data_IF_488915128424
#
_entry.id   IF_488915128424
#
_cell.length_a   1.000
_cell.length_b   1.000
_cell.length_c   1.000
_cell.angle_alpha   90.00
_cell.angle_beta   90.00
_cell.angle_gamma   90.00
#
_symmetry.space_group_name_H-M   'P 1'
#
loop_
_entity.id
_entity.type
_entity.pdbx_description
1 polymer ?
#
# COMPACT_ATOMS: atom_id res chain seq x y z
N UNK A 1 26.15 13.29 13.49
CA UNK A 1 25.06 12.77 13.63
C UNK A 1 24.61 12.19 12.18
N UNK A 2 24.46 11.27 12.18
CA UNK A 2 23.66 10.37 11.11
C UNK A 2 22.53 11.02 10.88
N UNK A 3 22.67 11.25 9.52
CA UNK A 3 21.37 11.51 8.86
C UNK A 3 20.82 10.22 8.25
N UNK A 4 19.41 9.93 9.09
CA UNK A 4 18.91 8.83 8.68
C UNK A 4 18.00 9.75 7.62
N UNK A 5 18.21 9.02 6.07
CA UNK A 5 17.63 9.33 5.17
C UNK A 5 16.40 8.56 5.41
N UNK A 6 15.58 9.40 5.92
CA UNK A 6 13.96 8.85 6.72
C UNK A 6 13.45 9.33 5.08
N UNK A 7 13.26 8.50 4.11
CA UNK A 7 11.94 8.25 3.59
C UNK A 7 10.50 8.42 4.24
N UNK A 8 10.87 9.30 5.46
CA UNK A 8 9.44 9.20 6.55
C UNK A 8 8.53 10.31 5.85
N UNK A 9 7.67 10.07 5.18
CA UNK A 9 6.54 11.16 4.61
C UNK A 9 5.57 10.97 5.16
N UNK A 10 5.53 11.12 6.54
CA UNK A 10 3.95 11.38 7.58
C UNK A 10 2.91 11.67 6.64
N UNK A 11 1.77 10.74 6.78
CA UNK A 11 0.96 10.78 5.72
C UNK A 11 -0.07 12.63 6.88
N UNK A 12 0.32 12.94 7.78
CA UNK A 12 -0.58 14.19 8.40
C UNK A 12 0.49 15.66 7.63
N UNK A 13 1.41 15.48 7.26
CA UNK A 13 2.08 16.31 6.17
C UNK A 13 1.71 16.49 4.56
N UNK A 14 1.40 15.53 4.40
CA UNK A 14 0.97 15.24 2.72
C UNK A 14 0.18 16.64 1.90
N UNK A 15 0.05 17.20 1.34
CA UNK A 15 -0.62 18.11 0.54
C UNK A 15 -0.90 17.70 -0.74
N UNK A 16 -2.11 18.16 -1.43
CA UNK A 16 -2.84 17.67 -2.54
C UNK A 16 -1.47 18.17 -3.92
N UNK A 17 -1.38 16.83 -4.39
CA UNK A 17 -0.31 17.45 -5.44
C UNK A 17 0.60 16.57 -5.27
N UNK A 18 1.30 16.05 -3.81
CA UNK A 18 1.99 15.39 -3.10
C UNK A 18 2.44 13.95 -4.02
N UNK A 19 3.83 13.79 -4.48
CA UNK A 19 3.93 12.56 -5.24
C UNK A 19 4.75 11.86 -3.92
N UNK A 20 4.47 10.51 -3.41
CA UNK A 20 5.27 9.85 -2.24
C UNK A 20 5.65 8.25 -2.57
N UNK A 21 7.14 8.35 -2.58
CA UNK A 21 7.69 6.66 -2.93
C UNK A 21 7.71 6.12 -1.39
N UNK A 22 7.00 5.36 -1.82
CA UNK A 22 7.79 4.03 -0.24
C UNK A 22 8.01 2.36 -0.81
N UNK A 23 9.10 1.93 -0.43
CA UNK A 23 9.19 0.83 -0.61
C UNK A 23 8.74 0.08 0.48
N UNK A 24 7.83 -1.47 0.23
CA UNK A 24 7.43 -2.46 0.99
C UNK A 24 7.85 -3.54 0.64
N UNK A 25 8.85 -4.12 1.45
CA UNK A 25 8.96 -5.23 0.90
C UNK A 25 8.24 -6.28 1.36
N UNK A 26 7.58 -7.13 0.58
CA UNK A 26 6.54 -8.16 0.34
C UNK A 26 7.17 -9.44 0.77
N UNK A 27 7.62 -10.04 1.71
CA UNK A 27 8.04 -11.74 1.99
C UNK A 27 7.01 -12.88 1.36
N UNK A 28 7.56 -13.50 0.17
CA UNK A 28 7.07 -14.76 -0.50
C UNK A 28 7.68 -16.06 0.42
N UNK A 29 6.13 -16.38 1.11
CA UNK A 29 7.06 -17.78 1.70
C UNK A 29 7.22 -19.35 1.14
N UNK A 30 7.86 -19.23 1.56
CA UNK A 30 8.55 -21.20 0.36
C UNK A 30 7.31 -21.75 0.36
N UNK A 31 6.74 -21.63 1.02
CA UNK A 31 5.32 -22.77 0.81
C UNK A 31 4.28 -22.21 -0.09
N UNK A 32 4.68 -21.25 -0.63
CA UNK A 32 3.74 -20.59 -1.79
C UNK A 32 3.49 -21.25 -2.89
N UNK A 33 2.85 -21.63 -3.70
CA UNK A 33 2.35 -22.02 -4.60
C UNK A 33 2.52 -21.07 -6.01
N UNK A 34 3.23 -21.93 -6.65
CA UNK A 34 3.44 -20.96 -7.97
C UNK A 34 2.24 -20.79 -8.70
N UNK A 35 1.92 -19.67 -9.27
CA UNK A 35 1.18 -18.62 -9.98
C UNK A 35 0.55 -17.41 -9.69
N UNK A 36 -0.54 -16.60 -10.09
CA UNK A 36 -0.69 -15.37 -9.95
C UNK A 36 -1.50 -15.04 -9.04
N UNK A 37 -1.16 -13.92 -8.04
CA UNK A 37 -1.94 -13.21 -7.02
C UNK A 37 -1.95 -11.99 -7.10
N UNK A 38 -3.32 -12.16 -6.95
CA UNK A 38 -3.85 -10.46 -7.02
C UNK A 38 -3.42 -9.20 -5.84
N UNK A 39 -3.11 -8.49 -6.18
CA UNK A 39 -2.15 -7.56 -5.81
C UNK A 39 -2.90 -6.54 -5.29
N UNK A 40 -3.17 -6.02 -3.68
CA UNK A 40 -4.08 -4.98 -2.99
C UNK A 40 -3.06 -3.52 -2.61
N UNK A 41 -3.29 -2.67 -2.02
CA UNK A 41 -2.65 -1.65 -1.35
C UNK A 41 -3.85 -1.49 -0.59
N UNK A 42 -3.94 -1.06 0.77
CA UNK A 42 -4.96 -0.22 1.33
C UNK A 42 -4.39 0.79 2.17
N UNK A 43 -4.81 1.78 2.91
CA UNK A 43 -4.70 2.77 3.98
C UNK A 43 -5.33 2.39 5.12
N UNK A 44 -4.94 2.46 6.32
CA UNK A 44 -5.37 2.59 7.39
C UNK A 44 -4.96 3.80 8.55
N UNK A 45 -6.62 3.42 9.29
CA UNK A 45 -6.23 4.94 10.08
C UNK A 45 -5.62 4.48 11.16
N UNK A 46 -4.10 4.69 11.78
CA UNK A 46 -3.33 4.32 12.63
C UNK A 46 -3.77 4.21 14.07
N UNK A 47 -4.81 4.85 14.54
CA UNK A 47 -5.64 4.89 15.82
C UNK A 47 -6.53 3.78 15.96
N UNK A 48 -7.24 3.55 14.88
CA UNK A 48 -8.31 2.47 14.85
C UNK A 48 -8.44 1.52 14.57
N UNK A 49 -7.09 1.50 13.90
CA UNK A 49 -6.56 0.35 12.87
C UNK A 49 -7.61 -0.44 11.63
N UNK A 50 -8.75 0.66 11.64
CA UNK A 50 -9.44 0.53 10.24
C UNK A 50 -9.22 1.04 8.93
N UNK A 51 -9.39 0.14 8.53
CA UNK A 51 -8.99 0.64 6.45
C UNK A 51 -9.98 1.72 6.18
N UNK A 52 -8.98 2.56 5.28
CA UNK A 52 -9.91 3.56 4.76
C UNK A 52 -10.71 3.48 3.66
N UNK A 53 -11.93 3.58 2.97
CA UNK A 53 -12.66 3.33 2.07
C UNK A 53 -11.62 4.41 0.93
N UNK A 54 -11.69 3.69 -0.33
CA UNK A 54 -11.75 4.16 -1.69
C UNK A 54 -12.74 4.94 -2.34
N UNK A 55 -13.38 6.44 -2.51
CA UNK A 55 -14.03 7.24 -2.63
C UNK A 55 -14.16 7.25 -4.35
N UNK A 56 -15.00 7.48 -5.26
CA UNK A 56 -15.51 7.83 -6.58
C UNK A 56 -15.00 9.53 -6.27
N UNK A 57 -14.93 10.10 -7.61
CA UNK A 57 -15.64 11.64 -7.81
C UNK A 57 -16.56 12.46 -6.83
N UNK A 58 -17.40 11.42 -7.32
CA UNK A 58 -18.74 11.92 -6.68
C UNK A 58 -19.00 11.67 -4.89
N UNK A 59 -17.82 10.90 -4.30
CA UNK A 59 -17.64 10.65 -3.13
C UNK A 59 -18.26 9.81 -2.50
N UNK A 60 -18.58 8.87 -3.88
CA UNK A 60 -19.39 7.11 -3.08
C UNK A 60 -18.10 5.99 -2.71
N UNK A 61 -18.64 5.76 -1.69
CA UNK A 61 -17.35 4.33 -1.65
C UNK A 61 -17.17 3.43 -2.10
N UNK A 62 -16.51 3.08 -3.19
CA UNK A 62 -16.39 1.97 -4.27
C UNK A 62 -15.57 0.24 -3.64
N UNK A 63 -15.05 0.84 -2.57
CA UNK A 63 -13.62 0.07 -2.40
C UNK A 63 -13.06 0.47 -0.71
N UNK A 64 -12.28 -0.56 -0.92
CA UNK A 64 -11.55 -0.36 0.64
C UNK A 64 -10.03 -0.59 0.54
N UNK A 65 -9.59 -1.18 -1.02
CA UNK A 65 -8.43 -0.71 -1.67
C UNK A 65 -8.27 -0.34 -2.59
N UNK A 66 -6.94 0.17 -3.32
CA UNK A 66 -6.58 -0.18 -5.07
C UNK A 66 -5.54 -1.81 -4.94
N UNK A 67 -6.08 -1.69 -6.50
CA UNK A 67 -5.96 -3.01 -7.29
C UNK A 67 -4.47 -2.33 -7.48
N UNK A 68 -3.36 -3.35 -7.68
CA UNK A 68 -1.91 -2.96 -8.44
C UNK A 68 -1.90 -4.21 -9.05
N UNK A 69 -0.41 -3.93 -9.46
CA UNK A 69 0.08 -4.98 -10.67
C UNK A 69 -0.14 -6.54 -9.92
N UNK A 70 -0.71 -7.19 -10.59
CA UNK A 70 -0.28 -8.82 -9.72
C UNK A 70 1.12 -9.23 -9.71
N UNK A 71 1.49 -9.87 -8.60
CA UNK A 71 2.68 -10.61 -8.56
C UNK A 71 2.09 -11.98 -9.44
N UNK A 72 3.16 -12.41 -9.89
CA UNK A 72 3.58 -13.85 -10.50
C UNK A 72 4.79 -14.46 -9.53
N UNK A 73 4.38 -15.83 -8.92
CA UNK A 73 5.01 -16.92 -8.13
C UNK A 73 5.45 -17.57 -9.01
N UNK A 74 7.00 -17.88 -9.36
CA UNK A 74 7.55 -18.77 -10.40
C UNK A 74 8.19 -19.61 -9.45
N UNK A 75 9.42 -19.68 -8.63
CA UNK A 75 9.84 -20.32 -7.70
C UNK A 75 9.87 -19.29 -5.92
N UNK A 76 8.83 -19.94 -5.10
CA UNK A 76 9.24 -19.06 -3.87
C UNK A 76 10.58 -19.39 -3.09
#
# INVERSE_FOLDING_TARGET
LAQRDALDAPSWDWQSGDVIVQLHPVSVPVTAVPGEYQTIVGLYDRSSGVRRSVVDEAGAVIETYALVSPLRVINP
#
